data_IF_107366903369
#
_entry.id   IF_107366903369
#
_cell.length_a   1.000
_cell.length_b   1.000
_cell.length_c   1.000
_cell.angle_alpha   90.00
_cell.angle_beta   90.00
_cell.angle_gamma   90.00
#
_symmetry.space_group_name_H-M   'P 1'
#
loop_
_entity.id
_entity.type
_entity.pdbx_description
1 polymer ?
#
# COMPACT_ATOMS: atom_id res chain seq x y z
N UNK A 1 0.21 -12.73 -0.26
CA UNK A 1 0.99 -11.88 -1.52
C UNK A 1 -0.18 -10.58 -0.67
N UNK A 2 -0.92 -10.18 -1.27
CA UNK A 2 -2.02 -9.55 -0.98
C UNK A 2 -2.06 -8.49 0.57
N UNK A 3 -2.07 -9.20 1.23
CA UNK A 3 -2.01 -8.91 2.62
C UNK A 3 -0.48 -8.86 2.96
N UNK A 4 0.62 -8.83 2.74
CA UNK A 4 1.99 -8.21 2.86
C UNK A 4 1.78 -6.27 2.46
N UNK A 5 1.14 -6.36 1.02
CA UNK A 5 1.57 -4.75 0.57
C UNK A 5 0.40 -4.15 1.31
N UNK A 6 -0.76 -4.60 2.29
CA UNK A 6 -1.93 -4.57 3.12
C UNK A 6 -1.27 -3.11 4.30
N UNK A 7 0.10 -3.58 5.05
CA UNK A 7 0.38 -2.77 5.87
C UNK A 7 1.18 -1.43 5.14
N UNK A 8 1.42 -1.43 3.73
CA UNK A 8 2.11 -0.25 3.45
C UNK A 8 0.71 0.94 3.24
N UNK A 9 -0.56 0.08 2.30
CA UNK A 9 -1.61 0.88 1.18
C UNK A 9 -2.54 1.22 2.14
N UNK A 10 -2.77 0.65 3.09
CA UNK A 10 -3.92 0.37 3.60
C UNK A 10 -4.28 2.15 4.34
N UNK A 11 -3.53 2.47 5.13
CA UNK A 11 -3.72 3.49 5.73
C UNK A 11 -3.14 4.86 5.18
N UNK A 12 -3.70 4.75 3.30
CA UNK A 12 -3.28 5.54 2.20
C UNK A 12 -4.10 5.82 1.22
N UNK A 13 -4.77 4.83 1.53
CA UNK A 13 -6.28 4.84 0.31
C UNK A 13 -7.63 4.43 0.56
N UNK A 14 -8.35 4.75 -0.15
CA UNK A 14 -9.92 3.97 0.64
C UNK A 14 -10.10 2.66 0.36
N UNK A 15 -11.05 1.94 0.88
CA UNK A 15 -11.23 1.16 0.70
C UNK A 15 -11.37 0.27 -0.55
N UNK A 16 -12.37 0.98 -1.26
CA UNK A 16 -12.51 0.67 -2.72
C UNK A 16 -11.31 0.44 -3.76
N UNK A 17 -10.38 1.18 -2.99
CA UNK A 17 -9.44 1.33 -4.59
C UNK A 17 -8.40 -0.23 -4.05
N UNK A 18 -8.41 -0.54 -1.99
CA UNK A 18 -7.79 -1.30 -1.59
C UNK A 18 -8.35 -2.72 -2.38
N UNK A 19 -9.65 -2.55 -2.66
CA UNK A 19 -10.45 -4.36 -3.16
C UNK A 19 -10.22 -4.60 -4.59
N UNK A 20 -9.45 -3.71 -4.83
CA UNK A 20 -9.60 -3.34 -6.41
C UNK A 20 -8.53 -3.41 -6.74
N UNK A 21 -7.11 -3.36 -5.74
CA UNK A 21 -5.55 -3.63 -6.06
C UNK A 21 -5.68 -5.15 -5.86
N UNK A 22 -6.42 -5.12 -4.52
CA UNK A 22 -6.29 -6.65 -3.66
C UNK A 22 -6.89 -7.85 -4.76
N UNK A 23 -7.56 -7.66 -5.76
CA UNK A 23 -8.33 -8.61 -6.51
C UNK A 23 -7.25 -8.23 -8.16
N UNK A 24 -6.57 -7.69 -8.38
CA UNK A 24 -6.04 -7.15 -9.72
C UNK A 24 -4.52 -8.37 -9.33
N UNK A 25 -3.81 -7.86 -7.92
CA UNK A 25 -2.97 -8.49 -7.57
C UNK A 25 -3.22 -9.74 -7.30
N UNK A 26 -4.20 -10.68 -6.84
CA UNK A 26 -4.40 -12.20 -6.10
C UNK A 26 -4.89 -13.06 -7.69
N UNK A 27 -5.78 -11.72 -8.13
CA UNK A 27 -6.31 -12.57 -9.71
C UNK A 27 -5.06 -12.42 -10.87
N UNK A 28 -4.23 -11.66 -10.71
CA UNK A 28 -3.47 -11.39 -12.26
C UNK A 28 -1.54 -11.83 -12.15
N UNK A 29 -1.55 -10.55 -10.87
CA UNK A 29 -0.28 -10.73 -10.62
C UNK A 29 0.50 -12.02 -10.18
N UNK A 30 -0.15 -12.25 -8.80
CA UNK A 30 0.11 -13.81 -8.49
C UNK A 30 -0.08 -14.92 -8.93
N UNK A 31 -0.94 -15.11 -9.82
CA UNK A 31 -0.63 -16.21 -11.03
C UNK A 31 0.24 -16.23 -12.13
N UNK A 32 0.72 -15.21 -12.01
CA UNK A 32 1.98 -15.02 -13.33
C UNK A 32 2.95 -15.67 -12.77
N UNK A 33 3.44 -15.02 -11.44
CA UNK A 33 4.80 -15.43 -10.83
C UNK A 33 4.83 -16.42 -10.50
N UNK A 34 3.75 -17.59 -9.88
CA UNK A 34 3.30 -18.50 -9.67
C UNK A 34 3.94 -19.99 -10.93
N UNK A 35 3.23 -19.05 -12.23
CA UNK A 35 3.61 -20.13 -13.56
C UNK A 35 5.04 -19.93 -13.50
N UNK A 36 5.33 -18.90 -13.30
CA UNK A 36 7.04 -18.54 -13.99
C UNK A 36 7.92 -19.44 -12.81
N UNK A 37 7.46 -19.06 -11.82
CA UNK A 37 8.74 -20.21 -10.62
C UNK A 37 7.85 -21.79 -10.04
N UNK A 38 6.76 -21.84 -10.33
CA UNK A 38 5.88 -23.42 -9.95
C UNK A 38 4.97 -23.92 -11.10
N UNK A 39 5.15 -23.33 -11.81
CA UNK A 39 4.59 -24.04 -12.64
C UNK A 39 5.41 -24.46 -14.23
N UNK A 40 6.52 -25.21 -13.74
CA UNK A 40 7.19 -25.33 -15.12
C UNK A 40 7.79 -24.18 -16.13
N UNK A 41 7.54 -23.07 -15.66
CA UNK A 41 7.73 -21.32 -16.38
C UNK A 41 9.29 -20.95 -16.36
N UNK A 42 9.78 -20.44 -17.39
CA UNK A 42 11.25 -20.01 -17.37
C UNK A 42 12.23 -19.43 -16.41
N UNK A 43 11.68 -19.20 -15.01
CA UNK A 43 12.50 -19.21 -14.12
C UNK A 43 13.11 -20.21 -13.27
N UNK A 44 11.82 -21.34 -13.52
CA UNK A 44 11.71 -23.11 -12.94
C UNK A 44 13.04 -23.51 -13.95
N UNK A 45 12.85 -23.15 -15.32
CA UNK A 45 14.04 -23.65 -16.27
C UNK A 45 15.79 -23.26 -16.07
N UNK A 46 15.36 -22.32 -16.07
CA UNK A 46 16.95 -21.94 -15.57
C UNK A 46 17.38 -22.24 -14.31
N UNK A 47 16.60 -22.72 -13.21
CA UNK A 47 16.99 -23.75 -12.02
C UNK A 47 16.81 -22.55 -11.04
N UNK A 48 15.86 -21.60 -11.08
CA UNK A 48 15.77 -20.64 -9.59
C UNK A 48 14.76 -21.84 -8.70
N UNK A 49 15.29 -22.00 -7.68
CA UNK A 49 14.18 -22.39 -6.76
C UNK A 49 13.52 -21.06 -5.58
N UNK A 50 11.85 -21.46 -5.69
CA UNK A 50 11.48 -20.59 -4.68
C UNK A 50 10.97 -21.36 -3.44
N UNK A 51 11.67 -21.49 -2.60
CA UNK A 51 11.43 -21.89 -0.93
C UNK A 51 10.56 -21.52 0.21
N UNK A 52 8.92 -22.12 0.12
CA UNK A 52 8.27 -21.25 1.14
C UNK A 52 7.67 -20.32 0.44
N UNK A 53 8.28 -19.78 -0.84
CA UNK A 53 7.53 -18.62 -1.23
C UNK A 53 8.10 -17.17 -0.72
N UNK A 54 9.04 -17.42 -0.50
CA UNK A 54 10.29 -16.01 -0.38
C UNK A 54 9.97 -14.93 -1.92
N UNK A 55 10.02 -15.80 -2.98
CA UNK A 55 10.18 -15.23 -3.79
C UNK A 55 8.56 -14.50 -4.48
N UNK A 56 7.93 -15.51 -4.51
CA UNK A 56 6.61 -15.11 -4.83
C UNK A 56 5.58 -14.58 -4.22
N UNK A 57 5.59 -14.35 -2.88
CA UNK A 57 5.03 -13.86 -2.16
C UNK A 57 5.28 -13.13 -1.01
N UNK A 58 6.66 -12.64 -0.78
CA UNK A 58 7.53 -12.19 0.11
C UNK A 58 7.45 -11.02 -0.84
N UNK A 59 9.02 -11.24 -1.97
CA UNK A 59 9.66 -10.46 -2.54
C UNK A 59 8.28 -9.34 -3.54
N UNK A 60 7.48 -10.46 -4.03
CA UNK A 60 6.38 -10.04 -4.46
C UNK A 60 5.31 -8.51 -4.07
N UNK A 61 4.87 -9.58 -3.07
CA UNK A 61 4.19 -8.68 -1.82
C UNK A 61 4.81 -7.11 -1.48
N UNK A 62 6.37 -7.49 -1.24
CA UNK A 62 7.25 -6.03 -0.83
C UNK A 62 7.32 -4.73 -1.88
N UNK A 63 7.36 -5.50 -2.55
CA UNK A 63 8.04 -5.25 -4.31
C UNK A 63 6.36 -4.14 -4.44
N UNK A 64 5.13 -4.88 -4.46
CA UNK A 64 3.88 -4.32 -4.56
C UNK A 64 3.52 -3.17 -3.61
N UNK A 65 3.48 -3.03 -2.52
CA UNK A 65 3.52 -2.42 -1.58
C UNK A 65 4.63 -1.68 -1.66
N UNK A 66 5.99 -1.30 -1.28
CA UNK A 66 6.80 -0.49 -2.07
C UNK A 66 6.49 0.95 -3.31
N UNK A 67 5.64 0.27 -4.06
CA UNK A 67 5.72 0.59 -5.41
C UNK A 67 4.38 1.45 -5.02
N UNK A 68 2.97 0.91 -4.38
CA UNK A 68 1.90 1.53 -4.30
C UNK A 68 2.26 2.50 -3.40
N UNK A 69 3.04 2.58 -2.05
CA UNK A 69 3.11 4.01 -0.96
C UNK A 69 3.88 4.47 -2.06
N UNK A 70 5.13 4.57 -2.78
CA UNK A 70 5.58 5.29 -4.01
C UNK A 70 4.31 6.19 -4.75
N UNK A 71 3.35 5.52 -5.23
CA UNK A 71 3.12 5.92 -6.23
C UNK A 71 1.54 6.77 -5.59
N UNK A 72 0.63 6.33 -4.37
CA UNK A 72 0.11 7.16 -3.40
C UNK A 72 0.49 7.97 -2.72
N UNK A 73 1.74 8.31 -2.03
CA UNK A 73 2.66 9.42 -1.46
C UNK A 73 2.45 9.32 0.14
N UNK A 74 3.08 9.73 0.74
CA UNK A 74 2.36 9.98 2.25
C UNK A 74 1.01 10.61 2.58
N UNK A 75 0.66 9.89 3.28
CA UNK A 75 -0.77 10.09 4.16
C UNK A 75 -1.00 11.47 4.75
N UNK A 76 -2.07 12.22 4.41
CA UNK A 76 -2.32 13.82 4.30
C UNK A 76 -1.91 13.85 5.65
N UNK A 77 -1.16 14.88 6.20
CA UNK A 77 -0.58 15.33 7.60
C UNK A 77 0.30 14.35 8.35
N UNK A 78 1.16 13.73 7.26
CA UNK A 78 2.27 12.41 8.02
C UNK A 78 3.43 13.55 9.08
N UNK A 79 3.97 14.64 7.97
CA UNK A 79 5.04 15.61 8.28
C UNK A 79 4.56 16.78 8.62
N UNK A 80 3.06 16.65 8.23
CA UNK A 80 3.06 18.02 8.99
C UNK A 80 2.34 18.02 10.46
N UNK A 81 3.02 18.54 11.65
CA UNK A 81 2.64 18.31 13.10
C UNK A 81 1.18 18.78 13.39
N UNK A 82 0.81 19.92 13.00
CA UNK A 82 -0.40 20.57 13.44
C UNK A 82 -1.39 20.05 12.80
N UNK A 83 -1.45 19.33 11.31
CA UNK A 83 -2.19 18.57 10.76
C UNK A 83 -2.19 16.89 11.28
N UNK A 84 -1.18 16.53 11.89
CA UNK A 84 -1.23 15.32 12.55
C UNK A 84 -2.26 15.36 13.81
N UNK A 85 -1.73 16.69 14.62
CA UNK A 85 -2.62 16.97 15.61
C UNK A 85 -3.93 17.07 15.87
N UNK A 86 -4.13 17.72 14.81
CA UNK A 86 -5.75 17.91 14.12
C UNK A 86 -6.83 16.72 13.97
N UNK A 87 -5.70 15.53 12.95
CA UNK A 87 -6.31 14.49 13.02
C UNK A 87 -6.23 13.41 14.19
N UNK A 88 -5.69 13.02 14.95
CA UNK A 88 -5.39 12.74 16.84
C UNK A 88 -6.69 13.44 17.43
N UNK A 89 -6.98 14.59 17.71
CA UNK A 89 -7.65 15.42 18.97
C UNK A 89 -8.98 15.59 17.70
N UNK A 90 -9.43 15.10 16.17
CA UNK A 90 -10.47 15.15 15.83
C UNK A 90 -11.24 16.71 16.04
N UNK A 91 -10.13 17.63 16.29
CA UNK A 91 -10.72 19.25 16.10
C UNK A 91 -10.55 19.55 15.04
N UNK A 92 -11.18 20.42 14.40
CA UNK A 92 -11.61 20.90 12.83
C UNK A 92 -10.30 22.40 12.82
N UNK A 93 -9.83 22.32 11.36
CA UNK A 93 -8.46 22.93 11.34
C UNK A 93 -8.63 24.46 11.55
N UNK A 94 -9.86 24.97 11.22
CA UNK A 94 -10.41 26.06 11.25
C UNK A 94 -10.96 26.64 12.93
N UNK A 95 -10.23 25.91 13.68
CA UNK A 95 -10.27 26.03 15.52
C UNK A 95 -9.04 26.32 15.65
N UNK A 96 -7.87 25.64 15.16
CA UNK A 96 -6.35 26.13 15.08
C UNK A 96 -6.20 27.09 14.60
N UNK A 97 -6.64 27.62 13.60
CA UNK A 97 -6.07 28.66 12.95
C UNK A 97 -7.13 29.83 12.78
N UNK A 98 -8.46 29.64 13.51
CA UNK A 98 -9.32 30.50 13.08
C UNK A 98 -8.45 31.66 14.46
N UNK A 99 -7.96 32.57 13.80
CA UNK A 99 -7.84 33.91 14.60
C UNK A 99 -9.35 34.62 13.86
N UNK A 100 -9.91 34.78 15.09
CA UNK A 100 -11.17 35.52 14.40
C UNK A 100 -11.09 36.01 13.32
N UNK A 101 -12.04 35.95 12.15
CA UNK A 101 -12.55 37.13 11.83
C UNK A 101 -13.52 37.66 12.34
N UNK A 102 -13.08 39.18 12.67
CA UNK A 102 -13.68 39.99 13.49
C UNK A 102 -15.05 40.31 12.41
N UNK A 103 -16.15 39.74 13.09
CA UNK A 103 -17.41 40.41 11.81
C UNK A 103 -17.38 41.51 12.82
N UNK A 104 -17.02 42.79 11.22
CA UNK A 104 -17.54 44.47 11.56
C UNK A 104 -18.58 44.06 10.20
#
# INVERSE_FOLDING_TARGET
MSTIATGSIAERTEISTYVFFSFLNSGFIFPVGLAWCWGDGWLANIGYKDYGGAGIVHVMGGVSGFIGTYVIGPRIGLFNTDKKLSYILNVDQDDIYGGKKSKS
#
